data_IF_991437173242
#
_entry.id   IF_991437173242
#
_cell.length_a   1.000
_cell.length_b   1.000
_cell.length_c   1.000
_cell.angle_alpha   90.00
_cell.angle_beta   90.00
_cell.angle_gamma   90.00
#
_symmetry.space_group_name_H-M   'P 1'
#
loop_
_entity.id
_entity.type
_entity.pdbx_description
1 polymer ?
#
# COMPACT_ATOMS: atom_id res chain seq x y z
N UNK A 1 -1.54 -12.80 14.86
CA UNK A 1 -0.73 -12.53 14.02
C UNK A 1 -0.43 -11.59 13.32
N UNK A 2 1.30 -11.41 13.27
CA UNK A 2 1.89 -10.22 12.78
C UNK A 2 0.96 -10.16 11.48
N UNK A 3 1.02 -8.49 11.15
CA UNK A 3 0.75 -7.89 10.07
C UNK A 3 1.67 -7.39 8.71
N UNK A 4 2.48 -7.03 9.69
CA UNK A 4 3.90 -6.82 8.78
C UNK A 4 5.00 -6.39 9.75
N UNK A 5 6.24 -6.35 9.17
CA UNK A 5 7.40 -6.27 10.14
C UNK A 5 8.53 -5.48 8.85
N UNK A 6 9.08 -4.36 9.29
CA UNK A 6 9.65 -3.49 9.17
C UNK A 6 11.25 -4.39 8.86
N UNK A 7 11.90 -4.24 7.86
CA UNK A 7 12.77 -4.64 7.67
C UNK A 7 14.33 -3.36 7.25
N UNK A 8 15.22 -3.16 7.65
CA UNK A 8 16.99 -2.38 7.89
C UNK A 8 17.05 -3.21 6.44
N UNK A 9 17.12 -1.50 5.04
CA UNK A 9 18.19 -2.24 4.23
C UNK A 9 19.03 -1.13 3.82
N UNK A 10 19.92 -1.38 3.68
CA UNK A 10 21.10 -0.45 3.35
C UNK A 10 21.14 1.22 2.65
N UNK A 11 20.90 1.74 3.41
CA UNK A 11 19.85 2.94 2.77
C UNK A 11 18.34 3.33 2.86
N UNK A 12 18.24 2.74 2.28
CA UNK A 12 16.41 2.30 2.42
C UNK A 12 15.92 1.78 3.20
N UNK A 13 14.32 1.52 3.20
CA UNK A 13 13.49 0.53 4.25
C UNK A 13 12.37 -0.54 3.56
N UNK A 14 12.85 -1.33 4.01
CA UNK A 14 11.96 -2.75 3.33
C UNK A 14 10.47 -2.50 4.68
N UNK A 15 9.63 -3.48 3.97
CA UNK A 15 8.37 -3.89 4.47
C UNK A 15 7.91 -4.99 4.37
N UNK A 16 7.49 -6.40 4.86
CA UNK A 16 7.18 -7.36 4.51
C UNK A 16 5.44 -7.13 5.27
N UNK A 17 4.58 -7.36 4.85
CA UNK A 17 3.61 -7.15 5.30
C UNK A 17 2.83 -8.84 4.79
N UNK A 18 1.56 -9.55 5.47
CA UNK A 18 1.00 -10.62 6.18
C UNK A 18 -0.31 -10.45 5.28
N UNK A 19 -1.33 -11.59 4.81
CA UNK A 19 -2.79 -11.78 5.26
C UNK A 19 -3.33 -12.92 4.42
N UNK A 20 -4.37 -13.46 5.40
CA UNK A 20 -4.90 -14.99 4.49
C UNK A 20 -5.92 -14.37 3.29
N UNK A 21 -5.47 -13.39 3.17
CA UNK A 21 -6.18 -13.08 1.47
C UNK A 21 -5.29 -12.13 0.72
N UNK A 22 -4.74 -12.06 -0.41
CA UNK A 22 -4.02 -10.83 -0.90
C UNK A 22 -4.67 -9.46 -0.83
N UNK A 23 -6.04 -9.31 -0.78
CA UNK A 23 -6.74 -8.01 -0.53
C UNK A 23 -6.04 -7.53 1.05
N UNK A 24 -5.96 -8.38 1.91
CA UNK A 24 -5.25 -8.62 3.24
C UNK A 24 -3.98 -8.24 3.28
N UNK A 25 -3.43 -9.03 2.70
CA UNK A 25 -1.93 -8.28 2.37
C UNK A 25 -1.78 -6.94 2.04
N UNK A 26 -2.27 -6.51 1.25
CA UNK A 26 -2.15 -5.08 0.37
C UNK A 26 -2.79 -4.18 1.75
N UNK A 27 -4.03 -4.45 2.37
CA UNK A 27 -4.24 -3.63 3.48
C UNK A 27 -3.12 -3.56 4.17
N UNK A 28 -2.65 -4.57 4.86
CA UNK A 28 -1.41 -4.67 5.75
C UNK A 28 -0.07 -3.87 5.16
N UNK A 29 -0.05 -3.88 4.07
CA UNK A 29 1.21 -3.14 3.66
C UNK A 29 0.88 -1.57 3.41
N UNK A 30 -0.45 -0.90 3.43
CA UNK A 30 -0.69 -0.32 3.27
C UNK A 30 -0.37 0.39 4.82
N UNK A 31 -0.77 -0.40 5.96
CA UNK A 31 -0.65 0.01 7.14
C UNK A 31 0.37 0.33 7.54
N UNK A 32 1.34 -0.69 7.15
CA UNK A 32 2.67 -0.38 7.43
C UNK A 32 3.33 0.59 7.51
N UNK A 33 2.86 0.58 5.75
CA UNK A 33 3.69 2.30 5.07
C UNK A 33 3.54 3.43 6.17
N UNK A 34 1.93 3.55 6.41
CA UNK A 34 1.77 4.63 7.24
C UNK A 34 2.06 4.39 8.45
N UNK A 35 2.73 3.51 9.17
CA UNK A 35 2.90 3.26 10.01
C UNK A 35 4.66 3.95 10.58
N UNK A 36 5.41 3.37 9.02
CA UNK A 36 6.59 4.09 8.80
C UNK A 36 6.65 5.89 8.80
N UNK A 37 5.99 6.19 8.34
CA UNK A 37 5.70 8.25 8.42
C UNK A 37 5.16 8.44 9.90
N UNK A 38 4.18 7.74 10.84
CA UNK A 38 3.69 8.38 11.35
C UNK A 38 3.82 7.42 12.73
N UNK A 39 3.18 7.78 13.55
CA UNK A 39 2.27 7.10 14.67
C UNK A 39 0.72 7.05 14.50
N UNK A 40 0.51 5.82 14.07
CA UNK A 40 -0.71 5.53 13.50
C UNK A 40 -2.09 5.96 14.87
N UNK A 41 -1.36 5.42 16.18
CA UNK A 41 -2.30 5.69 17.20
C UNK A 41 -2.95 7.35 17.35
N UNK A 42 -2.35 7.97 16.79
CA UNK A 42 -2.45 9.70 16.50
C UNK A 42 -3.40 10.04 16.31
N UNK A 43 -3.34 9.21 14.80
CA UNK A 43 -4.10 9.71 13.94
C UNK A 43 -5.80 9.58 13.78
N UNK A 44 -6.49 10.15 13.29
CA UNK A 44 -8.11 10.23 13.88
C UNK A 44 -8.77 9.81 12.36
N UNK A 45 -10.33 9.05 12.25
CA UNK A 45 -10.55 9.00 10.67
C UNK A 45 -11.70 10.08 11.11
N UNK A 46 -11.21 11.22 10.82
CA UNK A 46 -11.72 12.60 10.62
C UNK A 46 -12.57 12.79 9.05
N UNK A 47 -12.19 12.25 8.05
CA UNK A 47 -12.03 11.90 6.64
C UNK A 47 -12.14 10.91 5.63
N UNK A 48 -12.68 10.68 4.33
CA UNK A 48 -12.38 9.74 3.55
C UNK A 48 -11.83 9.97 2.55
N UNK A 49 -11.42 9.31 2.03
CA UNK A 49 -10.64 9.79 0.53
C UNK A 49 -11.34 8.23 -0.33
N UNK A 50 -11.38 8.41 -1.73
CA UNK A 50 -11.23 6.51 -1.96
C UNK A 50 -10.10 6.89 -2.85
N UNK A 51 -9.36 6.08 -2.89
CA UNK A 51 -8.18 5.58 -3.60
C UNK A 51 -8.61 4.75 -4.61
N UNK A 52 -7.86 4.99 -5.81
CA UNK A 52 -8.05 3.81 -7.11
C UNK A 52 -6.37 3.48 -7.30
N UNK A 53 -6.23 2.26 -7.71
CA UNK A 53 -4.98 1.78 -8.80
C UNK A 53 -4.74 0.61 -9.41
N UNK A 54 -4.56 1.04 -10.49
CA UNK A 54 -4.50 -0.17 -11.97
C UNK A 54 -3.03 -0.56 -12.28
N UNK A 55 -3.10 -1.80 -12.83
CA UNK A 55 -1.29 -2.52 -13.10
C UNK A 55 -1.93 -3.89 -14.20
N UNK A 56 -1.09 -4.04 -14.75
CA UNK A 56 -1.18 -5.07 -15.77
C UNK A 56 -0.57 -6.10 -14.94
N UNK A 57 -0.49 -6.24 -13.56
CA UNK A 57 0.12 -7.20 -13.20
C UNK A 57 0.24 -7.54 -11.85
N UNK A 58 -0.23 -8.11 -10.90
CA UNK A 58 -0.24 -7.98 -9.15
C UNK A 58 0.77 -7.35 -8.50
N UNK A 59 1.96 -7.74 -8.65
CA UNK A 59 3.49 -6.96 -8.25
C UNK A 59 3.42 -5.39 -8.93
N UNK A 60 2.68 -5.03 -10.25
CA UNK A 60 2.60 -3.82 -10.07
C UNK A 60 1.66 -2.82 -9.50
N UNK A 61 0.58 -3.75 -9.54
CA UNK A 61 -0.86 -3.23 -8.41
C UNK A 61 -0.16 -2.76 -7.29
N UNK A 62 0.15 -3.33 -7.06
CA UNK A 62 1.13 -3.39 -5.21
C UNK A 62 1.55 -2.15 -5.38
N UNK A 63 2.28 -1.81 -6.10
CA UNK A 63 3.65 -0.67 -6.19
C UNK A 63 2.72 0.44 -6.66
N UNK A 64 1.61 0.38 -7.64
CA UNK A 64 0.89 1.59 -7.74
C UNK A 64 -0.09 1.98 -6.53
N UNK A 65 -0.74 1.21 -5.97
CA UNK A 65 -1.60 0.71 -4.93
C UNK A 65 -0.68 2.21 -3.83
N UNK A 66 0.38 1.78 -3.04
CA UNK A 66 1.37 2.28 -1.95
C UNK A 66 1.80 3.67 -2.54
N UNK A 67 1.79 3.71 -3.98
CA UNK A 67 2.52 4.77 -4.78
C UNK A 67 1.20 5.61 -4.84
N UNK A 68 -0.04 5.80 -5.15
CA UNK A 68 -1.33 6.40 -4.55
C UNK A 68 -0.96 6.95 -2.91
N UNK A 69 -0.99 6.15 -2.16
CA UNK A 69 -1.81 6.70 -1.13
C UNK A 69 -0.17 7.78 -0.61
N UNK A 70 1.00 7.46 -1.24
CA UNK A 70 1.79 8.37 -1.33
C UNK A 70 1.90 9.99 -1.77
N UNK A 71 1.01 9.63 -2.91
CA UNK A 71 0.75 10.92 -3.52
C UNK A 71 -0.70 11.25 -2.98
N UNK A 72 -1.04 10.61 -2.28
CA UNK A 72 -2.58 11.81 -1.41
C UNK A 72 -1.85 12.41 -0.33
N UNK A 73 -0.83 12.00 0.64
CA UNK A 73 -0.25 12.40 1.45
C UNK A 73 0.95 13.34 1.05
N UNK A 74 1.62 13.54 0.04
CA UNK A 74 2.42 14.53 -0.79
C UNK A 74 1.86 15.72 -1.13
N UNK A 75 0.29 15.49 -1.97
CA UNK A 75 0.12 16.33 -2.43
C UNK A 75 -1.13 17.14 -1.91
N UNK A 76 -1.90 16.18 -0.63
CA UNK A 76 -2.58 16.43 0.43
C UNK A 76 -2.91 16.94 1.56
N UNK A 77 -1.53 16.27 2.16
CA UNK A 77 -0.86 16.14 3.32
C UNK A 77 -2.26 15.01 3.77
N UNK A 78 -2.76 14.07 3.73
CA UNK A 78 -3.50 13.14 3.92
C UNK A 78 -2.75 11.83 4.41
N UNK A 79 -2.85 12.06 5.75
CA UNK A 79 -2.44 10.53 6.12
C UNK A 79 -3.86 9.18 6.71
N UNK A 80 -3.77 8.30 6.00
CA UNK A 80 -4.66 7.13 6.45
C UNK A 80 -4.46 6.16 7.52
N UNK A 81 -5.94 6.01 8.37
CA UNK A 81 -5.57 4.54 9.52
C UNK A 81 -6.65 4.06 8.44
N UNK A 82 -7.60 3.98 8.64
CA UNK A 82 -8.44 2.83 8.61
C UNK A 82 -8.61 2.52 6.68
N UNK A 83 -8.65 1.23 6.38
CA UNK A 83 -8.42 1.34 5.04
C UNK A 83 -9.65 -0.19 4.86
N UNK A 84 -11.09 0.37 3.99
CA UNK A 84 -11.81 -0.65 3.67
C UNK A 84 -11.44 -0.88 2.11
N UNK A 85 -11.37 -1.99 1.28
CA UNK A 85 -11.08 -2.24 0.33
C UNK A 85 -12.73 -2.58 -0.68
N UNK A 86 -13.06 -1.45 -1.68
CA UNK A 86 -14.26 -1.90 -2.10
C UNK A 86 -14.14 -2.94 -3.23
N UNK A 87 -13.48 -3.22 -4.05
CA UNK A 87 -13.00 -3.80 -5.29
C UNK A 87 -11.69 -4.19 -5.01
N UNK A 88 -11.72 -5.79 -5.08
CA UNK A 88 -10.11 -6.24 -5.67
C UNK A 88 -10.12 -6.66 -7.02
N UNK A 89 -9.95 -6.77 -8.10
CA UNK A 89 -9.49 -7.72 -9.09
C UNK A 89 -7.96 -7.84 -9.57
N UNK A 90 -7.40 -9.43 -8.97
CA UNK A 90 -6.40 -10.04 -9.27
C UNK A 90 -5.82 -10.69 -10.41
N UNK A 91 -6.58 -10.20 -11.35
CA UNK A 91 -6.50 -10.91 -12.47
C UNK A 91 -4.89 -11.50 -13.04
N UNK A 92 -5.17 -12.73 -12.83
CA UNK A 92 -3.91 -13.50 -13.19
C UNK A 92 -3.43 -13.70 -14.78
N UNK A 93 -5.01 -13.76 -15.57
CA UNK A 93 -5.09 -13.84 -17.10
C UNK A 93 -4.28 -12.70 -17.73
N UNK A 94 -3.43 -13.12 -18.63
CA UNK A 94 -3.57 -12.65 -19.84
C UNK A 94 -4.81 -11.92 -20.44
N UNK A 95 -4.74 -10.28 -20.95
CA UNK A 95 -6.06 -10.22 -22.01
C UNK A 95 -6.41 -10.60 -22.65
N UNK A 96 -7.42 -10.42 -23.33
CA UNK A 96 -7.80 -11.55 -24.49
C UNK A 96 -6.91 -10.93 -26.07
N UNK A 97 -6.80 -11.66 -26.92
CA UNK A 97 -5.76 -10.96 -28.06
C UNK A 97 -6.87 -9.82 -28.66
N UNK A 98 -6.15 -8.87 -28.66
CA UNK A 98 -6.10 -7.42 -29.14
C UNK A 98 -6.92 -6.73 -28.53
N UNK A 99 -6.60 -6.83 -27.37
CA UNK A 99 -6.96 -5.77 -26.28
C UNK A 99 -5.43 -5.48 -25.84
N UNK A 100 -5.04 -4.78 -26.37
CA UNK A 100 -3.48 -4.06 -25.74
C UNK A 100 -3.99 -3.05 -24.87
N UNK A 101 -3.03 -3.35 -23.58
CA UNK A 101 -3.26 -1.95 -23.28
C UNK A 101 -3.91 -1.73 -21.50
N UNK A 102 -4.64 -3.18 -21.99
CA UNK A 102 -5.67 -3.20 -20.66
C UNK A 102 -4.92 -3.04 -19.51
N UNK A 103 -5.55 -2.36 -18.32
CA UNK A 103 -5.06 -3.05 -16.76
C UNK A 103 -5.94 -4.07 -16.27
N UNK A 104 -5.24 -5.26 -16.31
CA UNK A 104 -6.46 -6.23 -15.66
C UNK A 104 -6.72 -6.58 -13.84
N UNK A 105 -5.44 -5.60 -13.48
CA UNK A 105 -5.32 -5.73 -11.63
C UNK A 105 -5.91 -4.46 -11.26
N UNK A 106 -6.33 -4.27 -10.52
CA UNK A 106 -7.26 -3.01 -9.96
C UNK A 106 -7.69 -3.30 -8.67
N UNK A 107 -7.57 -2.01 -7.70
CA UNK A 107 -8.25 -1.83 -6.32
C UNK A 107 -8.46 -0.51 -6.24
N UNK A 108 -9.64 -0.40 -5.55
CA UNK A 108 -10.39 0.88 -4.87
C UNK A 108 -10.88 0.50 -3.63
N UNK A 109 -10.51 1.39 -2.68
CA UNK A 109 -10.44 1.33 -1.71
C UNK A 109 -11.16 2.69 -0.66
N UNK A 110 -11.23 2.78 0.51
CA UNK A 110 -11.81 3.84 0.97
C UNK A 110 -10.96 4.07 1.75
N UNK A 111 -10.08 5.05 1.86
CA UNK A 111 -9.23 5.33 3.08
C UNK A 111 -9.52 6.70 4.43
N UNK A 112 -9.88 6.06 5.52
CA UNK A 112 -10.35 7.11 6.46
C UNK A 112 -8.76 7.62 7.28
N UNK A 113 -9.13 9.08 7.60
CA UNK A 113 -7.70 9.36 8.33
C UNK A 113 -8.24 11.02 8.51
N UNK A 114 -6.89 11.71 8.44
CA UNK A 114 -6.77 12.96 8.80
C UNK A 114 -5.99 13.82 7.49
N UNK A 115 -5.92 15.44 7.76
CA UNK A 115 -4.79 15.96 7.76
C UNK A 115 -3.78 15.71 9.00
N UNK A 116 -2.61 15.57 8.07
CA UNK A 116 -1.41 15.89 8.63
C UNK A 116 -0.90 16.83 9.42
N UNK A 117 -0.71 17.06 10.74
CA UNK A 117 -0.28 17.96 11.55
C UNK A 117 0.76 18.00 12.48
N UNK A 118 2.00 18.63 11.85
CA UNK A 118 3.14 18.21 12.44
C UNK A 118 3.81 18.80 13.94
N UNK A 119 2.12 19.63 14.23
CA UNK A 119 1.97 19.86 15.69
C UNK A 119 1.60 18.80 16.55
N UNK A 120 0.96 17.90 16.09
CA UNK A 120 -0.10 16.89 16.63
C UNK A 120 0.74 14.93 15.90
N UNK A 121 1.10 15.09 15.47
CA UNK A 121 1.58 13.86 14.67
C UNK A 121 2.93 14.21 14.51
N UNK A 122 3.48 12.92 14.85
CA UNK A 122 4.48 12.65 14.79
C UNK A 122 5.50 12.06 13.58
N UNK A 123 6.26 13.07 13.00
CA UNK A 123 7.21 12.79 12.05
C UNK A 123 8.00 11.81 11.97
N UNK A 124 8.10 10.16 11.10
CA UNK A 124 8.83 9.45 11.09
C UNK A 124 10.43 9.26 10.16
N UNK A 125 9.29 8.83 8.71
CA UNK A 125 10.12 8.84 7.91
C UNK A 125 9.40 9.45 6.76
N UNK A 126 10.29 10.10 5.94
CA UNK A 126 10.05 10.84 4.38
C UNK A 126 9.85 9.76 3.35
N UNK A 127 8.73 9.15 3.21
CA UNK A 127 8.90 8.03 1.97
C UNK A 127 8.35 8.73 0.80
N UNK A 128 9.27 8.61 0.14
CA UNK A 128 9.04 8.87 -1.50
C UNK A 128 8.42 8.27 -2.37
N UNK A 129 8.70 6.90 -2.47
CA UNK A 129 7.87 5.77 -3.41
C UNK A 129 7.97 4.39 -2.75
N UNK A 130 6.84 3.39 -3.19
CA UNK A 130 7.37 2.16 -3.09
C UNK A 130 8.01 1.90 -4.71
N UNK A 131 9.06 1.12 -5.09
CA UNK A 131 9.72 0.17 -5.33
C UNK A 131 9.97 -0.96 -6.29
N UNK A 132 10.19 -1.55 -7.59
CA UNK A 132 10.19 -2.60 -7.68
C UNK A 132 11.67 -3.61 -7.39
N UNK A 133 12.23 -2.96 -6.51
CA UNK A 133 13.36 -3.71 -5.93
C UNK A 133 12.85 -4.92 -4.92
N UNK A 134 13.61 -5.44 -5.10
CA UNK A 134 13.31 -7.06 -4.27
C UNK A 134 11.82 -6.97 -4.19
N UNK A 135 10.91 -7.05 -4.96
CA UNK A 135 8.97 -6.58 -4.82
C UNK A 135 9.12 -7.95 -4.84
N UNK A 136 7.89 -8.53 -4.15
CA UNK A 136 7.56 -9.79 -4.12
C UNK A 136 5.82 -10.10 -3.79
N UNK A 137 5.15 -10.15 -4.64
CA UNK A 137 3.77 -10.77 -3.96
C UNK A 137 3.61 -11.92 -4.21
N UNK A 138 3.59 -12.92 -2.81
CA UNK A 138 3.38 -14.63 -3.72
C UNK A 138 2.48 -15.11 -2.17
N UNK A 139 2.07 -16.12 -2.59
CA UNK A 139 1.54 -16.93 -1.66
C UNK A 139 2.13 -18.13 -1.21
N UNK A 140 2.47 -18.26 0.17
CA UNK A 140 2.89 -19.55 0.69
C UNK A 140 1.97 -20.17 1.32
N UNK A 141 1.78 -21.02 1.64
CA UNK A 141 1.42 -22.27 2.38
C UNK A 141 0.18 -21.73 2.92
N UNK A 142 0.00 -20.73 3.86
CA UNK A 142 -1.23 -21.15 4.87
C UNK A 142 -1.66 -19.25 4.69
N UNK A 143 -0.83 -18.28 4.03
CA UNK A 143 -0.75 -16.75 3.72
C UNK A 143 0.23 -15.89 2.38
N UNK A 144 -0.80 -15.37 2.42
CA UNK A 144 0.16 -14.35 1.12
C UNK A 144 1.19 -13.40 1.89
N UNK A 145 2.20 -13.24 1.63
CA UNK A 145 3.17 -12.42 1.37
C UNK A 145 3.84 -11.44 0.80
N UNK A 146 4.00 -10.45 1.05
CA UNK A 146 4.53 -9.08 0.05
C UNK A 146 5.73 -8.82 1.31
N UNK A 147 6.42 -8.35 -0.22
CA UNK A 147 7.65 -7.41 0.04
C UNK A 147 8.06 -6.41 -0.80
N UNK A 148 8.65 -5.07 -0.02
CA UNK A 148 8.56 -3.95 -0.96
C UNK A 148 9.18 -3.36 -0.22
N UNK A 149 10.16 -2.12 -1.04
CA UNK A 149 11.37 -1.71 -0.56
C UNK A 149 10.96 -0.08 -1.02
N UNK A 150 11.01 0.58 0.33
CA UNK A 150 10.78 2.00 0.19
C UNK A 150 12.05 2.76 -0.59
N UNK A 151 12.16 4.03 -1.22
CA UNK A 151 12.82 5.14 -1.13
C UNK A 151 12.78 6.16 -0.37
N UNK A 152 13.63 6.60 0.47
CA UNK A 152 13.15 7.45 1.38
C UNK A 152 13.65 8.64 1.21
#
# INVERSE_FOLDING_TARGET
>A
MEKFRVLDVSGDVGLEAYGATVTEAFVNAAAGMYSLITNLEAVQEKKTVTVTAESISLDGLLVSWLNELIFHFDTYGFIGKGITVDEFTPSLTLPPEGVGGEKSCRIKATVSGEEFDPGRHEGKLLIKAATYHRLKVEKKAARWEINVIFDI
#
